data_IF_821554918847
#
_entry.id   IF_821554918847
#
_cell.length_a   1.000
_cell.length_b   1.000
_cell.length_c   1.000
_cell.angle_alpha   90.00
_cell.angle_beta   90.00
_cell.angle_gamma   90.00
#
_symmetry.space_group_name_H-M   'P 1'
#
loop_
_entity.id
_entity.type
_entity.pdbx_description
1 polymer ?
#
# COMPACT_ATOMS: atom_id res chain seq x y z
N UNK A 1 -9.04 10.72 24.64
CA UNK A 1 -8.44 9.20 24.68
C UNK A 1 -8.11 8.53 23.53
N UNK A 2 -6.54 8.49 23.78
CA UNK A 2 -5.57 8.38 23.21
C UNK A 2 -6.18 7.15 22.19
N UNK A 3 -5.76 6.69 21.16
CA UNK A 3 -5.98 5.62 19.99
C UNK A 3 -4.48 4.98 19.53
N UNK A 4 -4.45 3.69 19.54
CA UNK A 4 -2.85 3.09 19.14
C UNK A 4 -3.59 2.43 17.37
N UNK A 5 -2.45 2.28 16.75
CA UNK A 5 -3.05 1.47 15.19
C UNK A 5 -2.00 0.93 15.26
N UNK A 6 -2.00 -0.30 14.59
CA UNK A 6 -0.48 -1.60 14.68
C UNK A 6 -0.99 -1.99 13.04
N UNK A 7 0.18 -1.55 12.29
CA UNK A 7 -0.02 -1.96 10.79
C UNK A 7 0.98 -2.69 10.51
N UNK A 8 0.39 -4.37 10.30
CA UNK A 8 0.96 -5.63 9.70
C UNK A 8 0.91 -6.11 8.25
N UNK A 9 2.45 -6.32 8.24
CA UNK A 9 2.10 -7.28 7.08
C UNK A 9 2.74 -8.47 7.03
N UNK A 10 2.16 -9.37 6.12
CA UNK A 10 2.16 -10.82 6.47
C UNK A 10 2.79 -11.26 4.88
N UNK A 11 2.22 -12.44 4.98
CA UNK A 11 2.60 -13.43 3.40
C UNK A 11 1.20 -13.48 2.73
N UNK A 12 0.20 -13.36 3.92
CA UNK A 12 -1.24 -13.35 3.72
C UNK A 12 -1.80 -12.05 3.56
N UNK A 13 -1.36 -10.96 3.19
CA UNK A 13 -1.85 -9.35 3.41
C UNK A 13 -1.38 -8.79 4.46
N UNK A 14 -1.87 -7.72 4.11
CA UNK A 14 -1.67 -6.66 5.06
C UNK A 14 -3.20 -6.53 6.43
N UNK A 15 -2.73 -6.16 7.66
CA UNK A 15 -3.98 -6.31 8.93
C UNK A 15 -3.70 -4.89 9.38
N UNK A 16 -4.88 -4.19 9.95
CA UNK A 16 -4.72 -3.19 10.58
C UNK A 16 -5.74 -3.44 11.64
N UNK A 17 -4.87 -3.19 13.22
CA UNK A 17 -5.42 -3.34 14.10
C UNK A 17 -5.45 -1.87 14.70
N UNK A 18 -6.21 -1.68 15.13
CA UNK A 18 -6.66 -0.44 16.39
C UNK A 18 -7.36 -1.00 17.61
N UNK A 19 -6.93 0.03 18.83
CA UNK A 19 -7.37 -0.20 20.30
C UNK A 19 -7.20 1.39 21.15
N UNK A 20 -8.08 1.72 22.18
CA UNK A 20 -8.31 2.92 22.54
C UNK A 20 -6.72 2.70 23.50
N UNK A 21 -6.62 3.66 24.15
CA UNK A 21 -5.03 4.02 25.09
C UNK A 21 -4.92 2.65 26.24
N UNK A 22 -6.14 1.91 26.54
CA UNK A 22 -5.72 0.39 27.19
C UNK A 22 -5.48 -0.43 26.38
N UNK A 23 -5.52 -0.74 25.27
CA UNK A 23 -5.22 -1.75 24.50
C UNK A 23 -5.88 -3.00 25.21
N UNK A 24 -6.88 -3.24 25.26
CA UNK A 24 -7.83 -4.15 25.84
C UNK A 24 -8.64 -5.34 24.99
N UNK A 25 -8.92 -4.55 24.12
CA UNK A 25 -9.95 -4.93 23.01
C UNK A 25 -9.39 -4.12 21.45
N UNK A 26 -9.02 -5.00 20.81
CA UNK A 26 -9.12 -4.71 19.45
C UNK A 26 -9.55 -4.67 18.25
N UNK A 27 -10.28 -3.63 17.38
CA UNK A 27 -10.51 -4.03 16.25
C UNK A 27 -9.78 -4.20 14.89
N UNK A 28 -9.81 -5.33 14.31
CA UNK A 28 -8.90 -6.15 13.46
C UNK A 28 -9.45 -6.02 11.55
N UNK A 29 -8.71 -4.80 10.69
CA UNK A 29 -9.25 -5.00 9.76
C UNK A 29 -8.51 -5.61 8.71
N UNK A 30 -8.57 -6.19 7.90
CA UNK A 30 -8.33 -6.51 6.65
C UNK A 30 -8.73 -8.10 6.49
N UNK A 31 -8.37 -9.64 5.99
CA UNK A 31 -7.19 -9.12 4.91
C UNK A 31 -6.80 -7.67 3.51
N UNK A 32 -5.89 -6.96 3.81
CA UNK A 32 -5.93 -6.47 2.80
C UNK A 32 -5.06 -6.94 1.72
N UNK A 33 -5.71 -7.28 0.34
CA UNK A 33 -4.25 -7.61 -0.89
C UNK A 33 -4.45 -9.02 -0.13
N UNK A 34 -5.44 -9.36 -0.17
CA UNK A 34 -5.68 -11.27 0.36
C UNK A 34 -5.03 -11.99 -0.41
N UNK A 35 -3.82 -12.80 0.45
CA UNK A 35 -3.27 -13.56 -0.54
C UNK A 35 -2.23 -13.10 -1.22
N UNK A 36 -1.62 -11.87 -1.02
CA UNK A 36 -0.27 -11.44 -1.49
C UNK A 36 0.19 -10.83 -0.69
N UNK A 37 2.17 -10.52 -0.50
CA UNK A 37 2.83 -10.82 0.57
C UNK A 37 3.32 -8.85 0.63
N UNK A 38 2.96 -8.57 2.02
CA UNK A 38 2.89 -7.18 2.12
C UNK A 38 4.64 -7.42 2.91
N UNK A 39 5.39 -6.92 2.36
CA UNK A 39 6.75 -7.00 2.68
C UNK A 39 6.82 -5.32 3.89
N UNK A 40 6.55 -4.73 3.73
CA UNK A 40 5.90 -3.72 4.54
C UNK A 40 5.08 -2.70 4.59
N UNK A 41 4.59 -2.23 5.53
CA UNK A 41 3.44 -0.99 5.70
C UNK A 41 3.75 0.03 6.65
N UNK A 42 3.56 1.23 6.55
CA UNK A 42 3.72 1.96 7.26
C UNK A 42 3.05 3.28 7.07
N UNK A 43 2.71 3.87 8.16
CA UNK A 43 2.13 4.77 8.51
C UNK A 43 2.86 6.52 7.86
N UNK A 44 2.54 8.33 7.57
CA UNK A 44 2.89 8.63 7.21
C UNK A 44 3.11 9.63 8.66
N UNK A 45 4.21 10.28 8.97
CA UNK A 45 4.32 11.17 10.36
C UNK A 45 3.69 12.37 9.74
N UNK A 46 3.32 12.72 8.71
CA UNK A 46 2.65 14.18 8.60
C UNK A 46 1.37 14.08 8.24
N UNK A 47 0.47 12.81 7.91
CA UNK A 47 -0.67 12.21 8.26
C UNK A 47 -0.98 11.04 8.50
N UNK A 48 -1.79 11.08 9.57
CA UNK A 48 -2.01 9.73 10.72
C UNK A 48 -3.27 8.72 9.19
N UNK A 49 -3.75 9.38 8.28
CA UNK A 49 -4.81 8.78 7.29
C UNK A 49 -4.10 8.35 6.34
N UNK A 50 -2.55 8.86 6.04
CA UNK A 50 -2.18 8.33 5.13
C UNK A 50 -1.44 7.07 5.41
N UNK A 51 -1.20 5.78 4.93
CA UNK A 51 -0.86 4.37 4.97
C UNK A 51 -0.25 4.09 3.30
N UNK A 52 0.95 3.60 3.86
CA UNK A 52 1.64 3.02 2.58
C UNK A 52 1.75 1.71 2.88
N UNK A 53 1.71 0.84 1.32
CA UNK A 53 1.99 -0.60 1.81
C UNK A 53 2.64 -1.43 0.51
N UNK A 54 3.99 -1.41 0.65
CA UNK A 54 4.54 -2.40 -0.35
C UNK A 54 3.90 -3.71 -0.50
N UNK A 55 3.45 -3.66 -1.72
CA UNK A 55 3.01 -5.22 -1.84
C UNK A 55 3.59 -5.99 -2.74
N UNK A 56 3.61 -7.48 -2.82
CA UNK A 56 4.82 -8.37 -3.74
C UNK A 56 3.89 -9.08 -4.33
N UNK A 57 4.29 -9.62 -5.30
CA UNK A 57 3.54 -11.03 -6.21
C UNK A 57 4.67 -11.15 -6.95
N UNK A 58 4.26 -12.52 -7.35
CA UNK A 58 5.62 -13.16 -8.43
C UNK A 58 5.20 -12.76 -9.65
N UNK A 59 4.14 -12.44 -10.03
CA UNK A 59 3.96 -11.24 -11.48
C UNK A 59 4.04 -10.07 -11.39
N UNK A 60 3.75 -9.20 -10.45
CA UNK A 60 3.97 -8.20 -10.79
C UNK A 60 5.20 -7.11 -10.37
N UNK A 61 5.78 -8.43 -9.54
CA UNK A 61 6.99 -7.87 -8.50
C UNK A 61 6.39 -7.14 -7.17
N UNK A 62 7.32 -5.73 -6.91
CA UNK A 62 6.50 -4.99 -5.55
C UNK A 62 6.32 -3.64 -6.40
N UNK A 63 4.38 -3.46 -5.80
CA UNK A 63 3.96 -2.60 -6.29
C UNK A 63 3.40 -1.57 -5.18
N UNK A 64 3.81 0.00 -5.03
CA UNK A 64 3.25 0.26 -3.95
C UNK A 64 2.14 0.86 -4.02
N UNK A 65 1.00 0.77 -2.45
CA UNK A 65 -0.02 1.45 -2.56
C UNK A 65 -0.42 1.97 -1.87
N UNK A 66 -0.96 2.71 -1.75
CA UNK A 66 -1.27 4.04 -0.56
C UNK A 66 -2.89 4.22 -0.18
N UNK A 67 -3.46 4.36 0.79
CA UNK A 67 -4.24 4.61 1.48
C UNK A 67 -4.40 6.01 1.85
N UNK A 68 -5.62 6.79 1.55
CA UNK A 68 -5.77 8.38 2.24
C UNK A 68 -6.76 8.36 3.28
N UNK A 69 -7.12 7.23 3.77
CA UNK A 69 -8.57 7.08 4.65
C UNK A 69 -8.20 6.19 5.43
N UNK A 70 -7.08 6.21 6.33
CA UNK A 70 -6.67 5.17 7.17
C UNK A 70 -6.77 3.50 6.81
N UNK A 71 -6.42 2.92 5.43
CA UNK A 71 -6.21 1.50 4.97
C UNK A 71 -7.75 1.08 5.01
N UNK A 72 -8.98 1.99 4.46
CA UNK A 72 -10.18 1.68 4.05
C UNK A 72 -10.60 1.53 2.32
N UNK A 73 -9.43 2.34 1.81
CA UNK A 73 -9.27 2.05 0.00
C UNK A 73 -7.64 2.15 -0.16
N UNK A 74 -7.61 1.87 -0.94
CA UNK A 74 -6.18 1.84 -1.73
C UNK A 74 -5.93 2.27 -3.34
N UNK A 75 -4.92 2.80 -3.47
CA UNK A 75 -4.79 3.30 -4.72
C UNK A 75 -3.24 2.90 -5.27
N UNK A 76 -2.93 2.48 -5.96
CA UNK A 76 -1.42 2.04 -6.21
C UNK A 76 -0.30 3.52 -6.79
N UNK A 77 0.88 4.10 -6.63
CA UNK A 77 1.26 4.93 -6.43
C UNK A 77 2.54 4.49 -7.01
N UNK A 78 2.92 5.38 -7.96
CA UNK A 78 4.07 5.58 -9.20
C UNK A 78 3.83 4.25 -9.85
N UNK A 79 2.64 3.52 -10.30
CA UNK A 79 2.38 2.34 -11.04
C UNK A 79 2.43 2.86 -12.67
N UNK A 80 2.68 4.36 -12.82
CA UNK A 80 2.76 4.46 -14.55
C UNK A 80 3.63 4.00 -15.65
N UNK A 81 3.24 3.48 -16.72
CA UNK A 81 4.55 3.11 -17.67
C UNK A 81 3.83 4.09 -18.85
N UNK A 82 4.24 5.56 -18.29
CA UNK A 82 3.99 6.60 -19.23
C UNK A 82 5.52 7.37 -19.60
N UNK A 83 5.81 7.18 -20.99
CA UNK A 83 6.93 7.77 -22.09
C UNK A 83 7.07 9.35 -21.41
N UNK A 84 8.20 9.60 -21.15
CA UNK A 84 8.40 10.90 -21.00
C UNK A 84 8.55 11.83 -22.69
N UNK A 85 7.38 12.91 -22.76
CA UNK A 85 7.30 13.67 -24.08
C UNK A 85 5.94 12.76 -24.95
N UNK A 86 5.78 13.54 -26.02
CA UNK A 86 4.88 12.82 -27.63
C UNK A 86 5.52 11.56 -27.62
N UNK A 87 4.78 10.40 -28.02
CA UNK A 87 5.41 9.22 -28.79
C UNK A 87 5.62 9.77 -30.17
N UNK A 88 6.51 9.37 -30.90
CA UNK A 88 6.88 9.69 -31.60
C UNK A 88 6.65 8.39 -32.98
N UNK A 89 6.16 8.59 -33.90
CA UNK A 89 6.10 7.10 -35.08
C UNK A 89 7.77 6.77 -35.54
N UNK A 90 7.83 5.68 -34.80
CA UNK A 90 9.16 4.84 -35.47
C UNK A 90 9.54 4.93 -37.00
N UNK A 91 10.42 6.18 -38.16
CA UNK A 91 10.04 6.31 -39.18
C UNK A 91 11.41 5.11 -40.15
N UNK A 92 12.11 4.83 -39.21
CA UNK A 92 13.25 3.91 -40.11
C UNK A 92 13.65 2.59 -39.29
N UNK A 93 14.61 2.25 -39.76
CA UNK A 93 15.26 0.71 -39.11
C UNK A 93 16.92 0.42 -38.75
N UNK A 94 17.19 1.67 -38.27
CA UNK A 94 18.49 1.98 -37.49
C UNK A 94 18.46 2.18 -36.26
N UNK A 95 18.18 1.54 -35.69
CA UNK A 95 18.57 0.77 -33.50
C UNK A 95 20.08 1.44 -33.56
#
# INVERSE_FOLDING_TARGET
MSKVRVLVGTRKGAFILTADGKRGKWDVSGPHFGGWEIYHIKGSPADPNRIYASQSSDWFGQVMHRSSDGGKTWETVGNEFKYDGTPGTHQWYDG
#
